data_IF_199091035067
#
_entry.id   IF_199091035067
#
_cell.length_a   1.000
_cell.length_b   1.000
_cell.length_c   1.000
_cell.angle_alpha   90.00
_cell.angle_beta   90.00
_cell.angle_gamma   90.00
#
_symmetry.space_group_name_H-M   'P 1'
#
loop_
_entity.id
_entity.type
_entity.pdbx_description
1 polymer ?
#
# COMPACT_ATOMS: atom_id res chain seq x y z
N UNK A 1 18.69 65.49 30.37
CA UNK A 1 19.33 64.20 30.20
C UNK A 1 18.88 63.26 30.80
N UNK A 2 18.81 62.25 30.49
CA UNK A 2 17.57 60.97 31.27
C UNK A 2 18.32 60.37 32.16
N UNK A 3 18.10 60.08 33.72
CA UNK A 3 19.09 58.90 34.52
C UNK A 3 18.66 57.56 33.77
N UNK A 4 19.76 56.88 34.00
CA UNK A 4 19.98 55.19 33.26
C UNK A 4 19.27 54.41 34.25
N UNK A 5 18.14 53.23 33.83
CA UNK A 5 17.02 52.46 34.43
C UNK A 5 18.19 51.45 35.39
N UNK A 6 18.18 51.44 36.08
CA UNK A 6 19.21 50.67 37.34
C UNK A 6 18.34 49.25 37.82
N UNK A 7 17.12 49.04 37.17
CA UNK A 7 16.61 47.79 37.92
C UNK A 7 15.49 47.10 36.79
N UNK A 8 15.94 46.15 35.77
CA UNK A 8 15.16 45.14 35.39
C UNK A 8 14.11 44.37 36.17
N UNK A 9 13.45 44.80 36.87
CA UNK A 9 12.51 43.77 37.57
C UNK A 9 11.90 42.50 36.39
N UNK A 10 11.90 41.33 36.42
CA UNK A 10 11.78 40.28 35.82
C UNK A 10 10.59 40.15 36.18
N UNK A 11 9.03 40.61 35.46
CA UNK A 11 7.26 39.99 35.51
C UNK A 11 7.35 38.35 35.70
N UNK A 12 6.88 38.29 37.28
CA UNK A 12 6.65 36.97 37.20
C UNK A 12 5.12 36.71 37.69
N UNK A 13 4.38 36.66 36.70
CA UNK A 13 3.12 35.96 36.13
C UNK A 13 2.66 34.84 37.27
N UNK A 14 1.53 35.79 38.32
CA UNK A 14 1.02 34.56 39.11
C UNK A 14 0.38 33.46 38.54
N UNK A 15 -0.21 31.91 39.01
CA UNK A 15 -0.64 30.86 38.76
C UNK A 15 -1.74 31.50 37.72
N UNK A 16 -2.55 32.76 38.76
CA UNK A 16 -3.77 33.04 37.75
C UNK A 16 -3.76 33.94 37.01
N UNK A 17 -2.71 34.37 36.55
CA UNK A 17 -2.39 35.68 35.71
C UNK A 17 -1.89 34.74 34.52
N UNK A 18 -1.54 33.46 34.48
CA UNK A 18 -0.97 32.62 33.47
C UNK A 18 -2.57 31.86 32.70
N UNK A 19 -3.38 31.28 33.84
CA UNK A 19 -4.49 30.65 33.52
C UNK A 19 -5.43 31.09 32.87
N UNK A 20 -5.41 32.76 33.08
CA UNK A 20 -6.62 33.52 32.67
C UNK A 20 -5.76 33.84 31.27
N UNK A 21 -4.57 33.85 31.09
CA UNK A 21 -3.79 34.23 29.41
C UNK A 21 -4.04 32.89 29.22
N UNK A 22 -3.97 31.67 29.14
CA UNK A 22 -4.12 30.62 28.61
C UNK A 22 -5.55 30.15 28.48
N UNK A 23 -6.41 30.97 28.86
CA UNK A 23 -8.22 30.68 28.52
C UNK A 23 -8.38 31.68 27.33
N UNK A 24 -7.59 33.05 27.15
CA UNK A 24 -7.71 34.15 26.40
C UNK A 24 -6.72 33.75 25.01
N UNK A 25 -6.18 33.15 25.26
CA UNK A 25 -5.35 32.01 23.83
C UNK A 25 -6.09 31.10 23.44
N UNK A 26 -6.92 30.38 24.27
CA UNK A 26 -7.61 29.19 23.77
C UNK A 26 -8.81 29.86 23.48
N UNK A 27 -9.56 31.15 23.88
CA UNK A 27 -10.72 31.41 23.05
C UNK A 27 -10.02 31.79 21.62
N UNK A 28 -9.54 32.30 21.83
CA UNK A 28 -8.55 33.28 20.42
C UNK A 28 -8.53 32.08 19.18
N UNK A 29 -7.70 31.08 19.84
CA UNK A 29 -7.51 29.71 18.69
C UNK A 29 -8.65 29.16 18.67
N UNK A 30 -10.02 28.43 19.02
CA UNK A 30 -10.99 28.32 18.90
C UNK A 30 -12.15 29.37 18.18
N UNK A 31 -11.75 30.56 18.34
CA UNK A 31 -12.65 31.60 17.33
C UNK A 31 -12.08 31.51 16.17
N UNK A 32 -11.00 31.19 15.75
CA UNK A 32 -10.28 31.48 14.84
C UNK A 32 -10.33 30.65 13.54
N UNK A 33 -9.98 29.37 14.39
CA UNK A 33 -10.15 27.97 13.57
C UNK A 33 -11.91 26.84 13.88
N UNK A 34 -12.53 28.19 13.97
CA UNK A 34 -14.29 27.42 14.64
C UNK A 34 -14.70 26.60 13.39
N UNK A 35 -14.12 26.69 12.52
CA UNK A 35 -14.44 25.40 10.92
C UNK A 35 -14.04 24.76 11.40
N UNK A 36 -12.23 24.60 11.43
CA UNK A 36 -11.58 23.39 11.34
C UNK A 36 -12.06 22.36 12.52
N UNK A 37 -12.42 23.36 13.97
CA UNK A 37 -12.51 22.23 15.20
C UNK A 37 -14.01 21.88 14.94
N UNK A 38 -15.26 22.40 14.46
CA UNK A 38 -16.37 21.43 14.24
C UNK A 38 -16.03 20.84 13.39
N UNK A 39 -15.45 20.53 12.25
CA UNK A 39 -15.19 19.34 11.67
C UNK A 39 -14.20 18.14 12.60
N UNK A 40 -13.64 18.95 13.50
CA UNK A 40 -13.48 17.49 13.71
C UNK A 40 -13.90 16.89 15.15
N UNK A 41 -14.44 18.42 15.56
CA UNK A 41 -15.82 17.38 16.65
C UNK A 41 -16.85 16.69 15.91
N UNK A 42 -17.00 17.13 14.91
CA UNK A 42 -18.27 16.04 14.03
C UNK A 42 -17.69 14.66 13.34
N UNK A 43 -16.68 14.52 13.27
CA UNK A 43 -15.70 13.28 12.54
C UNK A 43 -15.70 12.68 13.91
N UNK A 44 -15.31 13.45 15.41
CA UNK A 44 -15.29 12.42 16.66
C UNK A 44 -16.65 11.93 16.62
N UNK A 45 -17.70 13.04 16.95
CA UNK A 45 -19.11 11.96 17.03
C UNK A 45 -19.46 11.29 15.79
N UNK A 46 -19.38 11.17 14.45
CA UNK A 46 -19.41 10.69 13.61
C UNK A 46 -18.33 9.35 14.27
N UNK A 47 -17.76 9.12 14.72
CA UNK A 47 -16.64 8.15 15.12
C UNK A 47 -17.15 7.63 16.60
N UNK A 48 -17.30 7.85 17.48
CA UNK A 48 -18.38 7.66 18.55
C UNK A 48 -19.25 7.05 18.26
N UNK A 49 -21.04 7.73 17.10
CA UNK A 49 -22.00 7.42 16.74
C UNK A 49 -21.93 5.49 16.21
N UNK A 50 -20.72 5.78 15.49
CA UNK A 50 -20.34 4.35 14.84
C UNK A 50 -19.08 3.23 15.46
N UNK A 51 -19.68 3.84 16.93
CA UNK A 51 -19.21 3.35 18.00
C UNK A 51 -17.44 2.40 17.72
N UNK A 52 -17.04 3.36 17.21
CA UNK A 52 -15.18 3.12 17.13
C UNK A 52 -14.27 3.78 18.17
N UNK A 53 -14.92 5.06 18.91
CA UNK A 53 -14.19 5.14 19.80
C UNK A 53 -14.24 4.14 21.15
N UNK A 54 -15.40 3.55 21.55
CA UNK A 54 -16.13 2.69 22.20
C UNK A 54 -14.94 1.11 21.76
N UNK A 55 -15.06 1.15 20.40
CA UNK A 55 -13.96 0.02 20.31
C UNK A 55 -12.65 0.35 20.46
N UNK A 56 -11.94 1.34 20.25
CA UNK A 56 -10.60 1.73 20.49
C UNK A 56 -10.61 1.71 21.95
N UNK A 57 -11.33 2.15 22.64
CA UNK A 57 -11.36 2.11 24.04
C UNK A 57 -11.23 1.07 24.81
N UNK A 58 -12.32 -0.08 24.47
CA UNK A 58 -12.61 -1.49 24.77
C UNK A 58 -11.02 -2.08 24.51
N UNK A 59 -10.51 -2.12 23.06
CA UNK A 59 -9.05 -2.40 23.04
C UNK A 59 -8.26 -2.06 23.85
N UNK A 60 -7.76 -0.84 24.12
CA UNK A 60 -7.16 -0.38 24.93
C UNK A 60 -6.77 -0.86 26.88
N UNK A 61 -8.28 -0.77 26.82
CA UNK A 61 -8.93 -1.47 28.50
C UNK A 61 -8.14 -3.08 28.20
N UNK A 62 -8.21 -3.97 27.13
CA UNK A 62 -8.31 -4.99 27.10
C UNK A 62 -6.45 -5.24 26.38
N UNK A 63 -5.54 -4.42 26.20
CA UNK A 63 -4.45 -4.40 26.07
C UNK A 63 -3.55 -5.79 26.14
N UNK A 64 -3.82 -6.05 27.49
CA UNK A 64 -2.78 -7.43 28.20
C UNK A 64 -3.29 -8.35 27.19
N UNK A 65 -4.34 -8.91 27.19
CA UNK A 65 -5.48 -10.09 26.28
C UNK A 65 -5.18 -10.05 24.96
N UNK A 66 -5.40 -8.72 25.07
CA UNK A 66 -5.81 -8.87 23.15
C UNK A 66 -3.85 -9.02 22.67
N UNK A 67 -3.23 -8.66 22.93
CA UNK A 67 -1.67 -8.08 22.49
C UNK A 67 -1.22 -9.77 22.84
N UNK A 68 -1.52 -10.57 23.96
CA UNK A 68 -1.01 -12.04 24.21
C UNK A 68 -2.00 -12.82 23.20
N UNK A 69 -3.16 -12.59 23.12
CA UNK A 69 -4.35 -13.67 21.90
C UNK A 69 -3.40 -13.06 20.69
N UNK A 70 -3.48 -11.89 19.96
CA UNK A 70 -2.92 -11.41 18.94
C UNK A 70 -1.36 -12.07 18.51
N UNK A 71 -0.58 -11.77 19.97
CA UNK A 71 0.45 -12.48 19.61
C UNK A 71 0.64 -14.02 19.55
N UNK A 72 0.01 -14.92 19.86
CA UNK A 72 -0.82 -16.31 20.09
C UNK A 72 -1.64 -16.76 18.46
N UNK A 73 -2.18 -15.69 17.92
CA UNK A 73 -2.80 -15.82 16.77
C UNK A 73 -1.40 -15.29 15.57
N UNK A 74 -0.71 -14.38 15.49
CA UNK A 74 0.10 -14.40 14.77
C UNK A 74 1.51 -15.02 14.86
N UNK A 75 1.90 -15.62 15.80
CA UNK A 75 2.85 -16.92 15.28
C UNK A 75 2.11 -18.77 15.13
N UNK A 76 1.18 -18.03 15.18
CA UNK A 76 0.63 -19.88 14.59
C UNK A 76 0.68 -20.42 12.60
N UNK A 77 1.24 -21.15 12.91
CA UNK A 77 1.63 -21.61 11.27
C UNK A 77 1.02 -21.47 10.04
N UNK A 78 -0.78 -21.27 10.20
CA UNK A 78 -1.35 -20.64 9.27
C UNK A 78 -0.77 -19.31 9.11
N UNK A 79 -0.89 -18.61 10.03
CA UNK A 79 -1.15 -17.04 10.23
C UNK A 79 1.10 -16.57 9.14
N UNK A 80 1.56 -17.12 10.22
CA UNK A 80 3.00 -17.57 9.52
C UNK A 80 3.78 -17.65 8.23
N UNK A 81 2.86 -19.28 7.88
CA UNK A 81 3.11 -19.36 6.75
C UNK A 81 2.30 -18.23 5.30
N UNK A 82 0.89 -17.80 6.03
CA UNK A 82 0.53 -16.35 4.75
C UNK A 82 1.57 -15.50 5.08
N UNK A 83 2.53 -14.95 5.87
CA UNK A 83 2.81 -13.74 5.82
C UNK A 83 3.93 -14.12 4.76
N UNK A 84 4.87 -15.07 5.60
CA UNK A 84 5.89 -16.13 4.92
C UNK A 84 5.30 -15.69 2.90
N UNK A 85 4.52 -16.48 2.53
CA UNK A 85 3.56 -16.98 1.19
C UNK A 85 3.82 -15.07 0.77
N UNK A 86 3.16 -14.09 1.16
CA UNK A 86 3.10 -13.23 0.80
C UNK A 86 4.10 -12.27 0.81
N UNK A 87 5.25 -12.61 1.45
CA UNK A 87 6.82 -12.03 1.20
C UNK A 87 7.52 -12.62 0.20
N UNK A 88 7.49 -13.65 0.28
CA UNK A 88 8.21 -14.63 -1.27
C UNK A 88 7.63 -13.93 -2.54
N UNK A 89 5.86 -13.63 -2.32
CA UNK A 89 5.35 -13.67 -3.53
C UNK A 89 5.29 -11.52 -3.75
N UNK A 90 5.83 -10.96 -2.72
CA UNK A 90 6.16 -9.48 -3.12
C UNK A 90 7.49 -9.64 -3.35
N UNK A 91 8.41 -10.88 -2.95
CA UNK A 91 9.89 -10.67 -3.43
C UNK A 91 10.21 -10.81 -4.86
N UNK A 92 9.45 -11.91 -5.52
CA UNK A 92 9.18 -12.48 -6.70
C UNK A 92 8.50 -11.22 -7.67
N UNK A 93 7.80 -10.55 -7.11
CA UNK A 93 7.35 -9.07 -7.90
C UNK A 93 8.15 -7.90 -7.87
N UNK A 94 8.66 -8.58 -6.96
CA UNK A 94 9.76 -7.10 -7.18
C UNK A 94 11.85 -7.56 -7.67
N UNK A 95 11.24 -9.04 -7.99
CA UNK A 95 12.65 -9.57 -9.05
C UNK A 95 12.20 -9.51 -10.20
N UNK A 96 10.87 -9.02 -10.85
CA UNK A 96 11.02 -8.99 -11.95
C UNK A 96 10.80 -8.18 -12.67
N UNK A 97 11.62 -7.50 -14.05
CA UNK A 97 12.11 -6.29 -14.16
C UNK A 97 10.83 -5.98 -15.16
N UNK A 98 10.62 -4.75 -14.95
CA UNK A 98 9.59 -3.81 -15.06
C UNK A 98 9.27 -3.42 -17.33
N UNK A 99 10.48 -3.66 -17.92
CA UNK A 99 10.51 -3.44 -19.08
C UNK A 99 10.57 -5.11 -19.45
N UNK A 100 10.75 -5.77 -18.62
CA UNK A 100 10.24 -7.17 -19.37
C UNK A 100 9.28 -7.45 -19.48
N UNK A 101 8.03 -7.20 -17.74
CA UNK A 101 7.37 -7.23 -18.09
C UNK A 101 6.16 -6.18 -19.10
N UNK A 102 6.58 -5.30 -19.35
CA UNK A 102 6.03 -4.37 -20.42
C UNK A 102 5.97 -5.15 -21.58
N UNK A 103 6.71 -5.34 -22.02
CA UNK A 103 7.45 -6.10 -23.30
C UNK A 103 5.91 -7.50 -23.57
N UNK A 104 6.47 -8.35 -22.39
CA UNK A 104 5.35 -9.46 -22.90
C UNK A 104 4.36 -8.67 -22.83
N UNK A 105 3.63 -8.20 -21.85
CA UNK A 105 2.38 -7.57 -21.80
C UNK A 105 1.58 -7.04 -23.21
N UNK A 106 2.79 -6.15 -23.89
CA UNK A 106 2.68 -5.80 -25.05
C UNK A 106 2.75 -6.55 -26.24
N UNK A 107 3.34 -7.49 -26.09
CA UNK A 107 3.36 -8.69 -26.94
C UNK A 107 1.93 -9.48 -26.84
N UNK A 108 1.64 -9.70 -25.55
CA UNK A 108 0.23 -10.68 -25.38
C UNK A 108 -0.68 -10.05 -26.33
N UNK A 109 -1.01 -8.70 -25.89
CA UNK A 109 -2.11 -7.73 -26.72
C UNK A 109 -1.65 -7.54 -28.38
N UNK A 110 -0.93 -7.80 -28.34
CA UNK A 110 -0.51 -7.52 -30.34
C UNK A 110 -0.88 -9.27 -30.76
N UNK A 111 -0.60 -10.08 -30.18
CA UNK A 111 -0.42 -11.17 -30.18
C UNK A 111 -2.01 -11.68 -30.49
N UNK A 112 -3.24 -11.16 -29.39
CA UNK A 112 -4.45 -11.35 -29.24
C UNK A 112 -5.23 -10.70 -30.77
N UNK A 113 -4.87 -9.71 -30.82
CA UNK A 113 -5.15 -8.65 -31.92
C UNK A 113 -4.81 -9.37 -33.25
N UNK A 114 -3.49 -9.45 -33.70
CA UNK A 114 -3.69 -10.61 -34.69
C UNK A 114 -4.25 -11.66 -34.86
N UNK A 115 -4.67 -12.40 -33.79
CA UNK A 115 -5.35 -13.76 -33.43
C UNK A 115 -7.28 -13.24 -33.95
N UNK A 116 -7.43 -12.50 -33.29
CA UNK A 116 -8.74 -11.54 -33.74
C UNK A 116 -8.83 -11.43 -35.46
N UNK A 117 -7.99 -10.84 -35.83
CA UNK A 117 -7.53 -10.42 -37.17
C UNK A 117 -7.95 -11.44 -38.17
N UNK A 118 -7.20 -12.72 -38.07
CA UNK A 118 -6.97 -13.85 -38.41
C UNK A 118 -7.87 -14.69 -38.43
N UNK A 119 -8.88 -14.59 -37.24
CA UNK A 119 -9.65 -15.43 -36.88
C UNK A 119 -11.44 -15.25 -37.77
N UNK A 120 -11.07 -14.16 -38.65
CA UNK A 120 -11.99 -13.55 -39.29
C UNK A 120 -12.46 -14.58 -40.48
N UNK A 121 -11.34 -15.38 -41.13
CA UNK A 121 -11.52 -15.76 -42.38
C UNK A 121 -11.72 -17.30 -42.25
N UNK A 122 -11.78 -18.15 -41.09
CA UNK A 122 -12.67 -19.26 -40.40
C UNK A 122 -11.78 -20.78 -41.13
N UNK A 123 -10.65 -20.66 -41.94
CA UNK A 123 -10.00 -21.54 -42.49
C UNK A 123 -8.86 -22.38 -41.27
N UNK A 124 -9.42 -23.26 -41.52
CA UNK A 124 -8.47 -24.36 -40.09
C UNK A 124 -6.78 -24.67 -41.11
N UNK A 125 -5.62 -24.12 -39.88
CA UNK A 125 -4.55 -24.91 -40.65
C UNK A 125 -4.46 -25.98 -41.23
N UNK A 126 -3.57 -26.33 -42.46
CA UNK A 126 -3.38 -27.60 -42.70
C UNK A 126 -1.72 -27.88 -42.10
N UNK A 127 -1.40 -29.09 -42.02
CA UNK A 127 -0.05 -29.66 -41.48
C UNK A 127 1.27 -28.76 -42.28
N UNK A 128 1.15 -28.61 -44.06
CA UNK A 128 2.22 -28.05 -44.36
C UNK A 128 2.02 -26.79 -44.11
N UNK A 129 1.32 -26.15 -44.02
CA UNK A 129 1.48 -24.02 -43.47
C UNK A 129 1.60 -24.59 -42.16
N UNK A 130 1.52 -25.09 -41.33
CA UNK A 130 2.16 -25.74 -39.78
C UNK A 130 3.14 -25.82 -39.60
N UNK A 131 4.20 -26.47 -40.50
CA UNK A 131 5.30 -26.84 -40.87
C UNK A 131 6.44 -25.26 -41.51
N UNK A 132 5.69 -24.77 -42.22
CA UNK A 132 6.12 -23.60 -42.98
C UNK A 132 6.00 -22.41 -41.39
N UNK A 133 4.73 -22.43 -40.45
CA UNK A 133 4.65 -21.53 -39.84
C UNK A 133 5.65 -21.95 -38.64
N UNK A 134 6.49 -22.64 -38.37
CA UNK A 134 7.66 -23.87 -37.21
C UNK A 134 8.71 -22.70 -37.96
N UNK A 135 9.05 -22.28 -39.37
CA UNK A 135 10.20 -21.62 -39.70
C UNK A 135 9.93 -20.13 -39.92
N UNK A 136 9.01 -19.69 -39.74
CA UNK A 136 8.45 -18.09 -39.67
C UNK A 136 8.97 -17.82 -38.22
N UNK A 137 10.55 -16.01 -38.76
CA UNK A 137 10.97 -16.00 -37.63
C UNK A 137 10.51 -15.37 -36.16
N UNK A 138 9.22 -15.04 -36.37
CA UNK A 138 8.94 -14.60 -34.90
C UNK A 138 7.66 -15.77 -34.07
N UNK A 139 7.43 -16.44 -35.41
CA UNK A 139 6.91 -18.05 -34.44
C UNK A 139 7.94 -18.92 -33.69
N UNK A 140 9.22 -18.64 -34.55
CA UNK A 140 10.20 -19.38 -33.88
C UNK A 140 10.76 -18.96 -32.58
N UNK A 141 10.82 -17.51 -32.45
CA UNK A 141 11.28 -16.65 -31.40
C UNK A 141 10.36 -16.75 -30.02
N UNK A 142 9.37 -17.28 -30.21
CA UNK A 142 8.13 -17.53 -29.26
C UNK A 142 8.39 -18.65 -28.86
N UNK A 143 8.73 -19.84 -29.75
CA UNK A 143 8.82 -20.64 -29.24
C UNK A 143 10.49 -21.25 -28.63
N UNK A 144 11.68 -20.19 -28.99
CA UNK A 144 12.64 -20.82 -28.28
C UNK A 144 12.28 -20.03 -26.72
N UNK A 145 11.66 -18.76 -26.88
CA UNK A 145 11.40 -18.35 -25.96
C UNK A 145 10.64 -19.45 -24.32
N UNK A 146 9.80 -19.50 -24.81
CA UNK A 146 8.98 -20.77 -24.11
C UNK A 146 10.31 -22.19 -23.40
N UNK A 147 10.73 -22.47 -24.50
CA UNK A 147 11.77 -23.66 -24.47
C UNK A 147 12.51 -23.12 -23.42
N UNK A 148 13.17 -21.59 -23.31
CA UNK A 148 14.14 -21.29 -22.74
C UNK A 148 13.37 -20.71 -21.17
N UNK A 149 12.51 -20.15 -21.10
CA UNK A 149 11.12 -20.70 -20.16
C UNK A 149 11.30 -21.57 -18.94
N UNK A 150 11.08 -22.88 -19.93
CA UNK A 150 10.45 -24.05 -19.06
C UNK A 150 12.01 -24.43 -18.66
N UNK A 151 13.17 -24.40 -19.10
CA UNK A 151 14.35 -24.75 -18.64
C UNK A 151 14.72 -24.08 -17.78
N UNK A 152 14.58 -22.74 -17.82
CA UNK A 152 15.08 -21.68 -16.43
C UNK A 152 13.99 -22.28 -15.13
N UNK A 153 12.87 -22.49 -15.37
CA UNK A 153 12.07 -22.73 -14.16
C UNK A 153 12.17 -24.19 -13.79
N UNK A 154 12.40 -25.37 -14.81
CA UNK A 154 12.95 -26.42 -14.19
C UNK A 154 14.09 -26.92 -13.46
N UNK A 155 15.14 -25.39 -13.96
CA UNK A 155 16.67 -25.47 -12.72
C UNK A 155 15.92 -25.37 -11.57
N UNK A 156 14.89 -24.42 -11.56
CA UNK A 156 14.74 -23.80 -10.19
C UNK A 156 14.23 -24.98 -9.39
N UNK A 157 13.29 -25.57 -9.81
CA UNK A 157 12.21 -26.81 -9.20
C UNK A 157 12.99 -27.61 -8.92
N UNK A 158 14.60 -28.01 -9.88
CA UNK A 158 14.86 -29.22 -9.36
C UNK A 158 16.30 -29.15 -8.44
N UNK A 159 16.32 -27.55 -7.45
CA UNK A 159 17.04 -27.41 -6.62
C UNK A 159 16.50 -27.31 -4.94
#
# INVERSE_FOLDING_TARGET
>A
MASPITQIKKKEWTSEEIRQQKLYELETLIAEQNEALNKLLAITGDLDDAGVLDAVGAMVKAKEGIAEVVMEQATREPVTNLINNMMSAAGALTAIDPESTGRLAASAVRGLKEAEEQNQNGKKIGVFQLLKALRDPDINRTIKFGLNFLRGMGKELGK
#
